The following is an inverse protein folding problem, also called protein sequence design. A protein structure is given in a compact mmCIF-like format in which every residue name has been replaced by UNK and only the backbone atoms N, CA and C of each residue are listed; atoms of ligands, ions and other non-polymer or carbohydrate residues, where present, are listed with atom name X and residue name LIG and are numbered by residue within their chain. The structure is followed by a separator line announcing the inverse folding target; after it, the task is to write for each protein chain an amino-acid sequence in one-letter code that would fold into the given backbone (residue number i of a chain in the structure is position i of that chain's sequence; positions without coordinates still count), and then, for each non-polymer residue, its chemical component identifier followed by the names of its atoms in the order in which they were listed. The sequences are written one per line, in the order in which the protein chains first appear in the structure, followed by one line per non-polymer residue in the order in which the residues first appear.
data_IF_605008125682
#
_entry.id   IF_605008125682
#
_cell.length_a   1.000
_cell.length_b   1.000
_cell.length_c   1.000
_cell.angle_alpha   90.00
_cell.angle_beta   90.00
_cell.angle_gamma   90.00
#
_symmetry.space_group_name_H-M   'P 1'
#
loop_
_entity.id
_entity.type
_entity.pdbx_description
1 polymer ?
#
# COMPACT_ATOMS: atom_id res chain seq x y z
N UNK A 1 -14.52 -5.66 3.86
CA UNK A 1 -14.09 -4.19 4.28
C UNK A 1 -13.77 -3.89 3.22
N UNK A 2 -13.87 -2.74 2.04
CA UNK A 2 -12.84 -2.94 1.00
C UNK A 2 -11.54 -2.43 1.55
N UNK A 3 -10.23 -2.83 0.57
CA UNK A 3 -9.07 -2.20 1.26
C UNK A 3 -8.94 -0.03 0.71
N UNK A 4 -8.30 0.83 1.10
CA UNK A 4 -8.44 1.89 0.58
C UNK A 4 -6.56 2.54 1.24
N UNK A 5 -6.49 4.00 0.63
CA UNK A 5 -5.54 4.45 1.08
C UNK A 5 -5.74 5.02 2.63
N UNK A 6 -6.37 4.53 3.27
CA UNK A 6 -6.30 4.92 5.15
C UNK A 6 -6.51 3.33 5.64
N UNK A 7 -6.58 2.30 5.08
CA UNK A 7 -5.99 1.01 5.49
C UNK A 7 -4.41 0.87 6.07
N UNK A 8 -3.99 0.29 6.84
CA UNK A 8 -2.86 0.11 7.74
C UNK A 8 -2.04 -0.77 6.24
N UNK A 9 -0.97 -0.54 6.33
CA UNK A 9 0.35 -1.04 5.21
C UNK A 9 0.26 -2.40 5.76
N UNK A 10 0.37 -3.02 7.02
CA UNK A 10 0.02 -4.38 7.31
C UNK A 10 -1.44 -5.32 6.60
N UNK A 11 -2.28 -4.13 6.70
CA UNK A 11 -3.44 -5.27 6.70
C UNK A 11 -3.50 -5.35 5.21
N UNK A 12 -2.87 -4.05 4.28
CA UNK A 12 -2.59 -4.56 3.01
C UNK A 12 -1.72 -5.39 2.60
N UNK A 13 -0.64 -5.77 3.14
CA UNK A 13 0.51 -6.62 3.06
C UNK A 13 0.44 -8.46 3.17
N UNK A 14 -1.31 -7.88 4.09
CA UNK A 14 -1.43 -9.87 4.83
C UNK A 14 -2.26 -9.94 3.90
N UNK A 15 -2.79 -8.98 3.07
CA UNK A 15 -4.02 -9.69 1.85
C UNK A 15 -3.41 -10.13 0.26
N UNK A 16 -3.65 -11.21 -0.43
CA UNK A 16 -2.23 -11.24 -1.43
C UNK A 16 -2.50 -10.82 -2.38
N UNK A 17 -3.95 -10.16 -2.98
CA UNK A 17 -4.30 -9.47 -3.53
C UNK A 17 -4.48 -7.86 -3.66
N UNK A 18 -4.39 -7.43 -2.37
CA UNK A 18 -3.99 -6.15 -2.10
C UNK A 18 -2.33 -5.51 -2.32
N UNK A 19 -2.12 -6.83 -1.67
CA UNK A 19 -0.88 -6.70 -1.57
C UNK A 19 0.00 -6.64 -2.77
N UNK A 20 -0.37 -7.86 -4.25
CA UNK A 20 -0.26 -7.50 -5.48
C UNK A 20 -0.38 -6.20 -5.80
N UNK A 21 -1.56 -5.98 -5.64
CA UNK A 21 -1.87 -4.02 -6.22
C UNK A 21 -0.62 -3.15 -5.60
N UNK A 22 -0.33 -3.25 -4.45
CA UNK A 22 0.73 -2.78 -3.82
C UNK A 22 2.49 -2.86 -4.51
N UNK A 23 2.52 -4.47 -4.83
CA UNK A 23 3.30 -4.65 -5.23
C UNK A 23 3.85 -3.98 -6.88
N UNK A 24 3.16 -3.64 -7.60
CA UNK A 24 2.66 -2.96 -9.08
C UNK A 24 3.50 -1.99 -9.13
N UNK A 25 3.46 -1.02 -7.96
CA UNK A 25 3.67 0.09 -7.52
C UNK A 25 4.82 0.26 -7.36
N UNK A 26 5.11 -0.43 -6.05
CA UNK A 26 6.14 -0.47 -5.14
C UNK A 26 7.08 -1.93 -5.21
N UNK A 27 7.63 -2.56 -6.07
CA UNK A 27 8.67 -3.79 -6.20
C UNK A 27 8.90 -4.06 -5.25
N UNK A 28 8.60 -5.54 -4.83
CA UNK A 28 9.26 -5.79 -3.27
C UNK A 28 8.85 -5.04 -1.96
N UNK A 29 7.98 -4.30 -2.01
CA UNK A 29 7.25 -4.05 -0.69
C UNK A 29 6.51 -5.34 0.23
N UNK A 30 6.11 -6.26 -0.47
CA UNK A 30 5.97 -7.10 0.63
C UNK A 30 6.89 -8.07 0.81
N UNK A 31 8.16 -7.74 0.52
CA UNK A 31 9.52 -8.09 0.95
C UNK A 31 9.89 -7.23 1.69
N UNK A 32 9.79 -6.97 1.65
CA UNK A 32 10.57 -5.67 2.05
C UNK A 32 10.84 -5.37 3.99
N UNK A 33 11.66 -6.02 4.80
CA UNK A 33 11.67 -5.48 5.91
C UNK A 33 11.60 -4.13 6.65
N UNK A 34 11.76 -2.85 5.94
CA UNK A 34 11.23 -1.57 6.35
C UNK A 34 9.84 -1.79 6.26
N UNK A 35 9.12 -2.47 5.25
CA UNK A 35 7.52 -2.30 5.46
C UNK A 35 6.97 -2.69 6.83
N UNK A 36 8.06 -3.55 7.73
CA UNK A 36 7.75 -4.21 9.10
C UNK A 36 7.17 -2.81 9.65
N UNK A 37 8.28 -1.74 10.07
CA UNK A 37 8.35 -0.67 10.49
C UNK A 37 6.73 0.59 9.98
N UNK A 38 6.87 0.63 9.21
CA UNK A 38 5.55 1.32 8.56
C UNK A 38 3.90 0.56 8.23
N UNK A 39 4.51 -0.78 9.03
CA UNK A 39 3.09 -1.69 8.76
C UNK A 39 2.12 -0.82 9.63
N UNK A 40 2.02 -0.02 10.82
CA UNK A 40 1.47 0.58 11.94
C UNK A 40 0.63 1.90 11.08
N UNK A 41 1.35 2.76 9.94
CA UNK A 41 0.79 3.41 9.25
C UNK A 41 -0.31 3.51 8.01
N UNK A 42 -0.95 4.00 7.75
CA UNK A 42 -1.74 3.66 6.44
C UNK A 42 -1.02 4.43 5.51
N UNK A 43 -1.86 4.06 4.36
CA UNK A 43 -1.17 3.88 3.08
C UNK A 43 -1.08 5.43 2.32
N UNK A 44 -1.87 6.52 2.96
CA UNK A 44 -1.70 7.32 2.61
C UNK A 44 -0.39 8.52 3.08
N UNK A 45 -0.36 7.27 4.37
CA UNK A 45 0.78 8.27 5.31
C UNK A 45 2.28 7.51 4.82
N UNK A 46 2.22 6.42 4.28
CA UNK A 46 3.41 6.15 3.55
C UNK A 46 3.93 7.00 2.34
N UNK A 47 2.73 7.25 1.64
CA UNK A 47 3.29 7.94 0.60
C UNK A 47 3.39 9.72 0.58
N UNK A 48 3.23 9.48 2.05
CA UNK A 48 3.84 11.02 2.29
C UNK A 48 5.60 11.04 2.60
N UNK A 49 6.45 10.32 2.61
CA UNK A 49 7.54 10.07 3.33
C UNK A 49 8.29 9.70 1.74
N UNK A 50 9.35 10.66 1.29
CA UNK A 50 10.60 11.14 0.52
C UNK A 50 10.69 9.54 -0.51
N UNK A 51 10.43 8.20 0.72
CA UNK A 51 11.04 7.11 -0.37
C UNK A 51 10.15 6.68 -0.53
N UNK A 52 8.91 6.63 -0.58
CA UNK A 52 7.32 6.31 -1.25
C UNK A 52 6.65 7.46 -1.96
N UNK A 53 7.51 8.20 -2.22
CA UNK A 53 6.94 9.53 -3.24
C UNK A 53 6.36 9.19 -4.23
N UNK A 54 7.08 8.30 -4.90
CA UNK A 54 6.98 7.90 -6.33
C UNK A 54 5.34 7.01 -6.15
N UNK A 55 4.88 6.73 -5.38
CA UNK A 55 3.39 6.35 -5.14
C UNK A 55 2.50 7.78 -5.58
N UNK A 56 2.71 9.10 -4.89
CA UNK A 56 1.99 9.70 -5.20
C UNK A 56 1.26 10.02 -6.10
N UNK A 57 1.38 10.38 -7.18
CA UNK A 57 0.94 10.00 -8.91
C UNK A 57 -0.08 9.36 -8.76
N UNK A 58 0.19 7.87 -8.51
CA UNK A 58 -0.59 6.56 -8.59
C UNK A 58 -1.66 6.30 -7.60
N UNK A 59 -1.63 7.18 -6.38
CA UNK A 59 -2.85 6.79 -5.48
C UNK A 59 -4.53 6.95 -5.64
N UNK A 60 -4.79 7.89 -6.71
CA UNK A 60 -5.84 7.24 -7.41
C UNK A 60 -6.22 5.75 -8.08
N UNK A 61 -5.50 5.72 -8.93
CA UNK A 61 -5.41 4.42 -9.61
C UNK A 61 -5.34 2.86 -8.32
N UNK A 62 -4.54 3.41 -7.25
CA UNK A 62 -4.06 2.31 -6.50
C UNK A 62 -5.49 2.34 -4.89
N UNK A 63 -6.18 3.35 -5.28
CA UNK A 63 -6.83 3.14 -4.32
C UNK A 63 -8.44 2.58 -5.21
N UNK A 64 -8.54 2.96 -6.16
CA UNK A 64 -9.66 1.88 -7.09
C UNK A 64 -9.21 0.70 -7.18
N UNK A 65 -8.21 0.35 -7.03
CA UNK A 65 -7.77 -1.13 -7.43
C UNK A 65 -7.91 -2.00 -6.03
N UNK A 66 -7.05 -1.22 -5.22
CA UNK A 66 -7.43 -1.75 -3.67
C UNK A 66 -9.05 -2.12 -3.08
N UNK A 67 -9.93 -0.53 -3.97
CA UNK A 67 -11.44 -1.34 -3.35
C UNK A 67 -12.20 -2.21 -4.01
N UNK A 68 -11.67 -2.25 -5.31
CA UNK A 68 -11.83 -3.45 -6.05
C UNK A 68 -12.00 -5.08 -5.35
N UNK A 69 -11.07 -5.14 -4.13
CA UNK A 69 -10.82 -6.35 -3.72
C UNK A 69 -11.72 -6.28 -2.48
N UNK A 70 -12.61 -7.26 -2.06
CA UNK A 70 -14.11 -7.33 -1.77
C UNK A 70 -12.97 -8.30 -0.14
#
# INVERSE_FOLDING_TARGET
MAFSLDSKVKDILNNPEASAVLDKYSPDASKNPQMKLVGGLTLRKLASFPQSAFLKPHLEELEKELQAIE
#
